data_IF_595475371939
#
_entry.id   IF_595475371939
#
_cell.length_a   1.000
_cell.length_b   1.000
_cell.length_c   1.000
_cell.angle_alpha   90.00
_cell.angle_beta   90.00
_cell.angle_gamma   90.00
#
_symmetry.space_group_name_H-M   'P 1'
#
loop_
_entity.id
_entity.type
_entity.pdbx_description
1 polymer ?
#
# COMPACT_ATOMS: atom_id res chain seq x y z
N UNK A 1 7.54 -8.36 -39.58
CA UNK A 1 7.43 -9.40 -38.81
C UNK A 1 8.20 -10.42 -39.85
N UNK A 2 9.10 -11.48 -39.45
CA UNK A 2 9.82 -12.12 -39.93
C UNK A 2 8.68 -13.72 -39.87
N UNK A 3 8.14 -13.47 -40.40
CA UNK A 3 7.05 -14.81 -40.77
C UNK A 3 7.48 -15.25 -42.23
N UNK A 4 7.91 -17.06 -41.65
CA UNK A 4 8.32 -17.69 -42.76
C UNK A 4 9.76 -17.73 -42.25
N UNK A 5 10.14 -17.12 -41.73
CA UNK A 5 11.82 -16.99 -41.77
C UNK A 5 12.08 -17.45 -40.67
N UNK A 6 10.91 -18.68 -39.70
CA UNK A 6 11.82 -19.21 -38.37
C UNK A 6 12.44 -20.18 -37.99
N UNK A 7 12.83 -21.08 -39.19
CA UNK A 7 13.78 -21.98 -39.12
C UNK A 7 14.78 -21.92 -40.04
N UNK A 8 14.72 -20.78 -41.15
CA UNK A 8 15.14 -20.58 -42.02
C UNK A 8 16.64 -19.57 -41.83
N UNK A 9 16.19 -18.28 -40.62
CA UNK A 9 17.30 -16.85 -40.40
C UNK A 9 17.93 -17.70 -39.54
N UNK A 10 19.25 -17.50 -39.84
CA UNK A 10 20.62 -17.30 -39.11
C UNK A 10 20.99 -16.36 -38.28
N UNK A 11 21.34 -15.29 -39.31
CA UNK A 11 21.52 -13.82 -38.68
C UNK A 11 20.94 -12.59 -39.09
N UNK A 12 21.02 -11.65 -38.02
CA UNK A 12 20.29 -11.00 -38.41
C UNK A 12 20.87 -9.19 -37.82
N UNK A 13 21.01 -8.49 -38.93
CA UNK A 13 21.80 -7.34 -38.41
C UNK A 13 20.94 -5.91 -38.77
N UNK A 14 20.85 -5.81 -37.18
CA UNK A 14 19.65 -4.40 -37.35
C UNK A 14 20.19 -3.22 -36.43
N UNK A 15 21.79 -3.13 -36.93
CA UNK A 15 22.60 -2.33 -36.64
C UNK A 15 22.48 -0.71 -36.92
N UNK A 16 22.67 0.05 -36.83
CA UNK A 16 23.35 1.28 -37.04
C UNK A 16 21.39 2.12 -37.63
N UNK A 17 20.54 1.41 -37.03
CA UNK A 17 19.16 1.69 -36.90
C UNK A 17 18.63 3.28 -36.09
N UNK A 18 17.46 3.28 -35.97
CA UNK A 18 16.93 4.51 -35.22
C UNK A 18 16.53 3.84 -33.78
N UNK A 19 16.65 2.41 -33.55
CA UNK A 19 15.39 1.07 -32.89
C UNK A 19 16.49 1.96 -31.34
N UNK A 20 15.11 2.29 -30.32
CA UNK A 20 15.58 2.56 -29.53
C UNK A 20 14.73 1.39 -27.98
N UNK A 21 13.94 0.63 -28.15
CA UNK A 21 13.26 -0.64 -27.60
C UNK A 21 13.10 -1.72 -29.33
N UNK A 22 13.40 -2.92 -28.62
CA UNK A 22 13.11 -4.52 -29.44
C UNK A 22 12.22 -5.29 -28.78
N UNK A 23 11.20 -5.63 -28.91
CA UNK A 23 10.64 -6.44 -28.11
C UNK A 23 11.02 -7.69 -28.78
N UNK A 24 11.67 -8.67 -27.25
CA UNK A 24 11.92 -10.32 -27.90
C UNK A 24 10.82 -10.64 -28.53
N UNK A 25 9.40 -10.88 -28.29
CA UNK A 25 8.62 -11.18 -29.28
C UNK A 25 8.18 -11.53 -30.92
N UNK A 26 9.01 -10.47 -31.50
CA UNK A 26 9.33 -10.37 -32.94
C UNK A 26 10.69 -11.68 -32.78
N UNK A 27 11.42 -11.46 -32.08
CA UNK A 27 13.08 -12.70 -32.31
C UNK A 27 12.15 -14.23 -31.79
N UNK A 28 11.39 -13.91 -30.54
CA UNK A 28 11.50 -15.56 -30.07
C UNK A 28 11.02 -16.61 -30.71
N UNK A 29 9.99 -16.52 -31.88
CA UNK A 29 10.09 -17.32 -33.37
C UNK A 29 11.04 -17.69 -33.67
N UNK A 30 12.18 -17.17 -34.13
CA UNK A 30 12.89 -17.21 -34.55
C UNK A 30 14.11 -18.36 -34.22
N UNK A 31 14.05 -19.99 -34.38
CA UNK A 31 14.66 -20.87 -33.74
C UNK A 31 16.35 -21.13 -34.01
N UNK A 32 16.07 -20.71 -35.56
CA UNK A 32 17.88 -21.04 -36.16
C UNK A 32 18.32 -19.77 -36.22
N UNK A 33 18.02 -18.67 -35.40
CA UNK A 33 19.23 -17.32 -35.01
C UNK A 33 20.09 -17.74 -34.35
N UNK A 34 21.36 -17.47 -34.94
CA UNK A 34 23.02 -17.71 -34.46
C UNK A 34 23.34 -16.17 -34.30
N UNK A 35 22.82 -15.19 -34.99
CA UNK A 35 23.87 -13.73 -34.72
C UNK A 35 23.32 -12.99 -35.04
N UNK A 36 23.07 -11.75 -34.05
CA UNK A 36 21.95 -10.66 -33.94
C UNK A 36 23.40 -9.70 -33.29
N UNK A 37 22.69 -8.61 -34.67
CA UNK A 37 24.00 -7.28 -34.71
C UNK A 37 23.28 -5.92 -34.18
N UNK A 38 23.31 -5.16 -32.98
CA UNK A 38 22.19 -4.14 -32.91
C UNK A 38 23.42 -2.89 -32.36
N UNK A 39 24.38 -2.92 -32.80
CA UNK A 39 25.01 -1.83 -32.23
C UNK A 39 24.73 -0.47 -33.28
N UNK A 40 25.24 1.01 -33.25
CA UNK A 40 24.84 1.93 -33.17
C UNK A 40 23.39 2.57 -33.30
N UNK A 41 22.39 1.74 -32.34
CA UNK A 41 21.10 2.35 -32.15
C UNK A 41 20.75 3.42 -30.80
N UNK A 42 20.22 4.37 -30.84
CA UNK A 42 19.75 5.05 -29.62
C UNK A 42 19.04 3.98 -28.34
N UNK A 43 19.45 2.44 -28.06
CA UNK A 43 18.57 1.76 -27.16
C UNK A 43 18.38 2.86 -26.07
N UNK A 44 17.10 2.59 -25.66
CA UNK A 44 16.65 2.82 -23.94
C UNK A 44 16.64 1.55 -23.08
N UNK A 45 17.86 1.53 -22.73
CA UNK A 45 18.41 0.76 -21.87
C UNK A 45 17.23 0.74 -19.99
N UNK A 46 15.97 1.16 -20.30
CA UNK A 46 15.04 0.86 -19.90
C UNK A 46 14.23 -0.86 -19.09
N UNK A 47 13.47 -0.61 -18.22
CA UNK A 47 12.63 -2.33 -18.14
C UNK A 47 12.04 -2.79 -19.42
N UNK A 48 11.93 -2.08 -20.32
CA UNK A 48 10.96 -2.36 -21.65
C UNK A 48 12.38 -3.39 -22.35
N UNK A 49 13.35 -2.73 -22.04
CA UNK A 49 14.32 -3.43 -23.15
C UNK A 49 15.46 -4.62 -22.08
N UNK A 50 14.98 -4.97 -21.08
CA UNK A 50 15.14 -6.02 -19.81
C UNK A 50 15.07 -7.38 -20.95
N UNK A 51 13.74 -7.69 -21.23
CA UNK A 51 13.53 -8.89 -21.88
C UNK A 51 14.37 -9.82 -22.83
N UNK A 52 14.30 -8.22 -24.02
CA UNK A 52 15.93 -8.88 -24.94
C UNK A 52 17.11 -8.86 -24.52
N UNK A 53 17.33 -8.26 -23.14
CA UNK A 53 18.71 -8.38 -22.85
C UNK A 53 19.12 -9.86 -22.01
N UNK A 54 18.00 -10.09 -21.23
CA UNK A 54 17.77 -11.42 -21.01
C UNK A 54 17.70 -12.41 -21.42
N UNK A 55 16.93 -12.66 -22.93
CA UNK A 55 16.86 -13.43 -23.98
C UNK A 55 18.60 -13.44 -24.66
N UNK A 56 19.15 -12.51 -24.86
CA UNK A 56 20.53 -12.52 -25.59
C UNK A 56 21.17 -13.22 -24.15
N UNK A 57 21.57 -13.23 -23.23
CA UNK A 57 22.10 -13.85 -22.15
C UNK A 57 22.04 -14.94 -22.42
N UNK A 58 20.77 -15.38 -22.09
CA UNK A 58 20.31 -16.79 -21.92
C UNK A 58 20.73 -17.63 -24.03
N UNK A 59 20.26 -17.09 -24.43
CA UNK A 59 20.66 -17.57 -26.01
C UNK A 59 22.05 -17.78 -26.34
N UNK A 60 22.95 -17.08 -25.67
CA UNK A 60 24.06 -16.73 -25.98
C UNK A 60 24.66 -16.44 -27.07
N UNK A 61 23.69 -15.42 -28.02
CA UNK A 61 23.77 -15.05 -29.13
C UNK A 61 24.62 -14.11 -29.13
N UNK A 62 25.95 -14.39 -30.10
CA UNK A 62 27.09 -13.40 -30.29
C UNK A 62 26.83 -11.88 -30.78
N UNK A 63 27.00 -11.11 -30.21
CA UNK A 63 27.08 -9.37 -30.78
C UNK A 63 28.54 -9.51 -31.19
N UNK A 64 29.11 -9.01 -32.39
CA UNK A 64 30.29 -8.70 -32.95
C UNK A 64 30.27 -7.41 -32.72
N UNK A 65 29.98 -6.53 -32.26
CA UNK A 65 29.91 -5.18 -31.64
C UNK A 65 28.58 -5.14 -30.23
N UNK A 66 28.98 -5.15 -29.06
CA UNK A 66 28.73 -4.74 -28.15
C UNK A 66 27.50 -3.30 -28.21
N UNK A 67 25.98 -3.43 -27.85
CA UNK A 67 25.20 -1.48 -28.20
C UNK A 67 25.63 -1.46 -27.10
N UNK A 68 25.49 0.10 -26.78
CA UNK A 68 25.50 1.00 -25.78
C UNK A 68 24.53 1.85 -25.54
N UNK A 69 24.05 2.33 -24.42
CA UNK A 69 22.76 2.79 -23.99
C UNK A 69 22.83 4.25 -24.38
N UNK A 70 21.78 4.75 -24.74
CA UNK A 70 21.56 6.23 -24.96
C UNK A 70 20.49 6.80 -24.31
N UNK A 71 19.72 5.93 -23.05
CA UNK A 71 19.01 6.58 -22.58
C UNK A 71 18.54 5.29 -21.58
N UNK A 72 18.46 5.41 -19.90
CA UNK A 72 18.32 6.95 -19.10
C UNK A 72 19.35 7.71 -19.37
N UNK A 73 19.95 8.70 -19.03
CA UNK A 73 20.53 9.29 -18.81
C UNK A 73 21.86 8.80 -17.36
N UNK A 74 21.09 7.96 -16.54
CA UNK A 74 22.15 7.29 -15.57
C UNK A 74 22.92 6.10 -16.58
N UNK A 75 22.31 6.21 -17.38
CA UNK A 75 23.24 5.06 -18.08
C UNK A 75 23.99 5.43 -19.76
N UNK A 76 23.84 6.35 -19.90
CA UNK A 76 24.31 7.11 -21.35
C UNK A 76 25.62 6.70 -21.48
N UNK A 77 26.09 6.17 -22.90
CA UNK A 77 27.51 6.04 -23.31
C UNK A 77 27.54 4.26 -22.21
N UNK A 78 26.85 3.24 -21.79
CA UNK A 78 27.34 2.56 -20.66
C UNK A 78 27.39 1.24 -21.89
N UNK A 79 27.88 0.91 -22.26
CA UNK A 79 28.01 -0.65 -23.04
C UNK A 79 27.28 -1.73 -22.18
N UNK A 80 26.29 -2.68 -23.06
CA UNK A 80 25.76 -3.73 -22.30
C UNK A 80 26.94 -4.98 -21.89
N UNK A 81 27.88 -4.71 -22.15
CA UNK A 81 28.66 -5.97 -21.57
C UNK A 81 28.91 -5.26 -19.95
N UNK A 82 29.06 -3.95 -19.36
CA UNK A 82 29.39 -3.09 -17.89
C UNK A 82 27.96 -3.26 -17.33
N UNK A 83 26.52 -3.92 -17.78
CA UNK A 83 25.64 -3.83 -17.18
C UNK A 83 25.07 -5.04 -16.84
N UNK A 84 24.28 -5.21 -15.83
CA UNK A 84 23.85 -6.26 -15.06
C UNK A 84 22.59 -6.37 -15.38
N UNK A 85 21.43 -7.08 -15.71
CA UNK A 85 20.18 -7.38 -16.04
C UNK A 85 19.55 -6.69 -15.23
N UNK A 86 19.41 -6.55 -13.80
CA UNK A 86 19.19 -5.03 -13.18
C UNK A 86 19.31 -4.17 -13.26
N UNK A 87 19.94 -3.31 -13.66
CA UNK A 87 20.16 -2.01 -14.40
C UNK A 87 18.96 -1.82 -15.66
N UNK A 88 18.99 -2.64 -16.19
CA UNK A 88 17.76 -2.87 -17.81
C UNK A 88 16.11 -2.55 -16.39
N UNK A 89 16.18 -0.97 -15.97
CA UNK A 89 15.37 -0.98 -14.69
C UNK A 89 14.49 0.38 -15.21
N UNK A 90 13.58 0.43 -14.76
CA UNK A 90 11.54 1.19 -14.54
C UNK A 90 12.11 1.89 -13.22
N UNK A 91 11.92 3.15 -13.20
CA UNK A 91 11.76 4.07 -11.53
C UNK A 91 10.66 3.64 -11.10
N UNK A 92 10.75 3.28 -9.78
CA UNK A 92 9.60 3.33 -8.86
C UNK A 92 8.33 4.09 -9.00
N UNK A 93 7.18 4.05 -9.56
CA UNK A 93 5.74 4.69 -9.09
C UNK A 93 5.03 4.44 -7.78
N UNK A 94 4.60 5.57 -7.06
CA UNK A 94 4.16 5.22 -5.66
C UNK A 94 3.01 6.01 -5.76
N UNK A 95 1.74 5.41 -5.79
CA UNK A 95 0.54 6.18 -5.55
C UNK A 95 -0.48 5.36 -4.55
N UNK A 96 -1.81 6.34 -4.03
CA UNK A 96 -2.34 5.65 -2.93
C UNK A 96 -4.08 6.53 -3.53
N UNK A 97 -4.88 5.47 -3.14
CA UNK A 97 -6.73 6.07 -3.68
C UNK A 97 -7.30 7.19 -2.70
N UNK A 98 -6.26 6.62 -1.30
CA UNK A 98 -6.74 7.97 -0.56
C UNK A 98 -5.77 8.82 0.11
N UNK A 99 -5.38 9.99 -0.14
CA UNK A 99 -4.30 10.33 0.88
C UNK A 99 -4.75 11.39 1.99
N UNK A 100 -5.77 11.16 2.66
CA UNK A 100 -6.58 11.43 3.86
C UNK A 100 -6.64 10.12 4.48
N UNK A 101 -6.78 9.76 5.97
CA UNK A 101 -7.05 8.79 6.38
C UNK A 101 -7.75 9.49 8.29
N UNK A 102 -8.61 9.07 8.45
CA UNK A 102 -9.12 9.44 9.89
C UNK A 102 -9.82 8.42 10.61
N UNK A 103 -9.21 8.42 12.00
CA UNK A 103 -10.04 7.32 12.55
C UNK A 103 -10.59 8.16 14.29
N UNK A 104 -10.21 7.53 15.16
CA UNK A 104 -10.92 7.95 16.75
C UNK A 104 -9.93 6.72 17.00
N UNK A 105 -9.26 7.38 18.54
CA UNK A 105 -8.73 6.81 19.71
C UNK A 105 -8.89 5.48 20.02
N UNK A 106 -8.23 4.52 19.89
CA UNK A 106 -8.10 3.19 19.86
C UNK A 106 -8.94 2.60 18.58
N UNK A 107 -8.84 2.98 17.43
CA UNK A 107 -9.29 2.06 16.22
C UNK A 107 -8.19 1.70 15.81
N UNK A 108 -8.48 0.40 15.06
CA UNK A 108 -7.05 0.05 13.65
C UNK A 108 -7.48 0.90 12.66
N UNK A 109 -6.33 1.66 12.18
CA UNK A 109 -6.40 2.48 11.08
C UNK A 109 -5.11 1.87 10.09
N UNK A 110 -5.38 1.49 8.58
CA UNK A 110 -4.74 1.30 7.58
C UNK A 110 -4.14 2.21 6.36
N UNK A 111 -3.48 2.34 6.65
CA UNK A 111 -2.42 3.00 5.48
C UNK A 111 -2.10 2.23 4.25
N UNK A 112 -2.43 3.20 2.77
CA UNK A 112 -1.86 2.20 1.88
C UNK A 112 -1.96 2.85 0.53
N UNK A 113 -0.44 2.50 0.36
CA UNK A 113 0.26 2.66 -0.60
C UNK A 113 -0.19 1.60 -1.93
N UNK A 114 0.25 1.80 -3.32
CA UNK A 114 0.33 0.99 -4.29
C UNK A 114 1.93 1.21 -5.20
N UNK A 115 2.62 0.49 -5.36
CA UNK A 115 4.16 0.61 -5.83
C UNK A 115 4.54 -0.37 -7.12
N UNK A 116 4.60 -0.02 -8.29
CA UNK A 116 5.38 -0.51 -9.08
C UNK A 116 6.57 0.00 -9.22
N UNK A 117 6.95 -1.03 -10.68
CA UNK A 117 8.53 -0.66 -10.68
C UNK A 117 9.13 -2.32 -11.39
N UNK A 118 10.40 -1.43 -11.88
CA UNK A 118 11.59 -2.63 -12.41
C UNK A 118 12.55 -2.89 -12.16
N UNK A 119 13.45 -3.38 -11.47
CA UNK A 119 12.81 -4.25 -10.48
C UNK A 119 11.93 -4.02 -9.18
N UNK A 120 11.14 -5.32 -8.97
CA UNK A 120 10.24 -4.45 -7.45
C UNK A 120 10.88 -3.74 -6.43
N UNK A 121 10.41 -2.49 -6.49
CA UNK A 121 10.86 -1.72 -5.53
C UNK A 121 10.60 -2.36 -4.33
N UNK A 122 11.98 -1.48 -2.88
CA UNK A 122 11.86 -2.09 -1.85
C UNK A 122 11.02 -0.46 -1.29
N UNK A 123 9.74 -0.97 -0.49
CA UNK A 123 9.07 0.14 0.44
C UNK A 123 9.69 0.19 1.66
N UNK A 124 9.40 1.15 2.33
CA UNK A 124 9.97 1.99 3.29
C UNK A 124 8.68 2.73 3.85
N UNK A 125 8.60 2.75 4.99
CA UNK A 125 7.18 3.71 6.05
C UNK A 125 8.10 4.94 6.61
N UNK A 126 8.51 6.28 6.36
CA UNK A 126 8.84 6.67 7.25
C UNK A 126 7.69 8.11 7.69
N UNK A 127 8.08 8.33 9.28
CA UNK A 127 7.32 9.32 9.65
C UNK A 127 8.06 10.18 10.54
N UNK A 128 7.72 11.64 10.49
CA UNK A 128 8.53 12.44 10.65
C UNK A 128 10.08 12.67 10.97
N UNK A 129 10.69 12.09 9.19
CA UNK A 129 11.58 11.67 9.10
C UNK A 129 12.63 10.77 9.61
N UNK A 130 11.47 9.92 10.21
CA UNK A 130 12.21 8.43 10.90
C UNK A 130 11.70 7.34 10.07
N UNK A 131 12.69 6.64 10.06
CA UNK A 131 11.71 4.94 9.56
C UNK A 131 10.98 4.38 10.29
N UNK A 132 9.96 3.85 10.04
CA UNK A 132 9.16 3.24 10.63
C UNK A 132 9.78 1.40 11.10
N UNK A 133 9.77 0.96 12.23
CA UNK A 133 10.08 -0.35 11.91
C UNK A 133 8.43 -1.42 12.41
N UNK A 134 8.25 -2.43 12.14
CA UNK A 134 7.47 -3.55 11.87
C UNK A 134 7.61 -3.74 13.95
N UNK A 135 6.44 -3.32 14.58
CA UNK A 135 6.65 -3.75 16.15
C UNK A 135 5.66 -4.45 16.64
N UNK A 136 4.86 -5.07 15.50
CA UNK A 136 3.62 -6.21 16.02
C UNK A 136 4.47 -7.38 16.93
N UNK A 137 5.55 -7.62 16.58
CA UNK A 137 5.98 -8.48 17.77
C UNK A 137 6.88 -8.52 18.62
N UNK A 138 7.34 -6.59 19.50
CA UNK A 138 7.86 -6.07 20.10
C UNK A 138 6.80 -5.90 21.77
N UNK A 139 5.57 -5.51 21.27
CA UNK A 139 4.73 -4.34 22.20
C UNK A 139 3.68 -5.63 22.71
N UNK A 140 3.91 -5.46 24.25
CA UNK A 140 2.89 -6.43 25.00
C UNK A 140 1.68 -5.56 24.88
N UNK A 141 1.70 -4.35 24.89
CA UNK A 141 0.53 -3.19 25.27
C UNK A 141 -0.53 -3.42 24.16
N UNK A 142 -0.45 -3.85 23.18
CA UNK A 142 -1.62 -4.27 21.81
C UNK A 142 -1.47 -3.07 20.96
N UNK A 143 -0.59 -2.26 21.37
CA UNK A 143 -0.30 -0.91 20.39
C UNK A 143 0.73 -1.21 19.47
N UNK A 144 0.56 -0.75 18.31
CA UNK A 144 1.62 -1.72 17.42
C UNK A 144 1.57 -0.63 16.10
N UNK A 145 3.11 -0.76 15.18
CA UNK A 145 2.74 -0.68 13.53
C UNK A 145 2.81 -1.71 12.78
N UNK A 146 2.04 -2.40 12.30
CA UNK A 146 2.28 -3.52 11.40
C UNK A 146 2.49 -2.70 9.87
N UNK A 147 3.81 -3.44 9.63
CA UNK A 147 4.08 -3.08 7.91
C UNK A 147 4.15 -4.58 7.30
N UNK A 148 3.06 -4.37 6.33
CA UNK A 148 3.02 -5.29 4.90
C UNK A 148 3.25 -5.27 3.78
N UNK A 149 3.56 -5.68 3.17
CA UNK A 149 3.54 -5.93 1.54
C UNK A 149 3.38 -7.20 0.11
N UNK A 150 1.99 -6.80 -0.27
CA UNK A 150 1.81 -8.23 -0.80
C UNK A 150 1.25 -7.41 -2.07
N UNK A 151 2.14 -8.28 -3.26
CA UNK A 151 2.20 -7.61 -4.58
C UNK A 151 2.57 -6.73 -4.32
N UNK A 152 2.08 -5.45 -5.42
CA UNK A 152 1.75 -4.20 -5.50
C UNK A 152 1.77 -2.94 -4.45
N UNK A 153 1.46 -3.90 -3.27
CA UNK A 153 0.54 -3.22 -2.01
C UNK A 153 1.35 -2.99 -1.38
N UNK A 154 1.59 -2.20 -0.33
CA UNK A 154 1.97 -1.76 1.00
C UNK A 154 1.32 -1.11 1.90
N UNK A 155 0.96 -1.91 3.07
CA UNK A 155 0.22 -1.28 4.70
C UNK A 155 1.01 -0.72 5.56
N UNK A 156 0.62 0.25 5.82
CA UNK A 156 0.78 0.83 7.45
C UNK A 156 -0.19 0.47 8.52
N UNK A 157 -0.40 -0.62 8.92
CA UNK A 157 -1.59 -0.81 10.01
C UNK A 157 -1.14 -0.12 11.60
N UNK A 158 -2.05 0.97 12.42
CA UNK A 158 -1.49 1.56 13.20
C UNK A 158 -2.73 0.85 14.01
N UNK A 159 -2.14 -0.18 15.28
CA UNK A 159 -2.96 -1.06 15.98
C UNK A 159 -3.21 0.05 17.37
N UNK A 160 -4.89 0.00 18.08
CA UNK A 160 -4.85 0.84 18.99
C UNK A 160 -4.53 2.50 18.70
N UNK A 161 -5.01 3.24 17.47
CA UNK A 161 -4.42 4.65 17.27
C UNK A 161 -4.44 5.21 18.41
N UNK A 162 -3.45 6.11 18.67
CA UNK A 162 -3.34 7.43 19.99
C UNK A 162 -3.70 8.62 18.92
N UNK A 163 -4.11 9.96 19.34
CA UNK A 163 -3.89 11.11 19.07
C UNK A 163 -3.01 11.61 18.26
N UNK A 164 -1.73 11.14 19.18
CA UNK A 164 -0.10 11.53 18.88
C UNK A 164 -0.10 10.58 18.01
N UNK A 165 -0.58 9.72 17.02
CA UNK A 165 -0.14 8.84 16.05
C UNK A 165 -0.72 9.66 14.39
N UNK A 166 -1.01 11.11 14.58
CA UNK A 166 -1.59 11.50 14.06
C UNK A 166 -0.93 12.51 12.98
N UNK A 167 -0.79 12.98 12.00
CA UNK A 167 0.36 13.71 10.91
C UNK A 167 0.44 12.97 9.61
N UNK A 168 1.88 13.07 9.22
CA UNK A 168 1.81 12.78 7.63
C UNK A 168 3.07 11.56 7.94
N UNK A 169 2.48 11.01 7.25
CA UNK A 169 3.49 9.42 6.63
C UNK A 169 4.22 9.20 5.05
N UNK A 170 5.01 8.85 5.33
CA UNK A 170 5.45 8.58 3.62
C UNK A 170 5.53 7.32 3.24
N UNK A 171 5.16 6.66 2.25
CA UNK A 171 5.17 5.41 1.61
C UNK A 171 6.27 6.04 0.84
N UNK A 172 7.88 5.71 0.69
CA UNK A 172 8.87 5.40 -0.09
C UNK A 172 9.26 4.49 -0.90
N UNK A 173 9.46 4.42 -2.13
CA UNK A 173 9.46 3.18 -2.92
C UNK A 173 11.09 3.55 -3.42
N UNK A 174 12.01 2.60 -3.53
CA UNK A 174 13.34 2.49 -4.17
C UNK A 174 13.52 1.08 -5.07
N UNK A 175 14.35 1.38 -6.34
CA UNK A 175 15.25 0.62 -6.83
C UNK A 175 15.67 1.46 -7.37
N UNK A 176 16.97 0.29 -8.60
CA UNK A 176 18.43 0.96 -9.02
C UNK A 176 17.95 2.08 -9.99
N UNK A 177 16.93 2.41 -10.74
CA UNK A 177 16.52 3.14 -11.10
C UNK A 177 16.44 4.19 -11.18
N UNK A 178 16.03 4.09 -9.38
CA UNK A 178 15.45 5.36 -8.81
C UNK A 178 14.45 5.86 -7.59
N UNK A 179 13.93 6.58 -7.36
CA UNK A 179 13.00 6.72 -6.01
C UNK A 179 11.30 6.79 -6.03
N UNK A 180 11.22 6.92 -5.96
CA UNK A 180 9.06 7.44 -5.14
C UNK A 180 8.48 7.60 -4.42
N UNK A 181 7.85 8.66 -4.36
CA UNK A 181 6.95 8.70 -2.71
C UNK A 181 5.79 9.09 -2.57
N UNK A 182 4.69 8.55 -1.48
CA UNK A 182 3.52 9.46 -1.70
C UNK A 182 3.35 9.97 -0.21
N UNK A 183 3.18 11.20 -0.18
CA UNK A 183 2.58 11.24 1.88
C UNK A 183 1.05 11.31 1.40
N UNK A 184 1.07 10.49 2.76
CA UNK A 184 -0.47 10.30 3.27
C UNK A 184 -0.78 11.22 4.74
N UNK A 185 -2.06 11.99 4.83
CA UNK A 185 -2.09 12.19 5.78
C UNK A 185 -2.76 11.35 6.67
N UNK A 186 -2.55 11.34 8.38
CA UNK A 186 -3.93 11.21 8.99
C UNK A 186 -4.07 11.86 10.51
N UNK A 187 -5.75 11.83 10.72
CA UNK A 187 -5.79 12.46 11.99
C UNK A 187 -6.88 11.33 12.50
N UNK A 188 -6.48 11.61 14.38
CA UNK A 188 -7.03 10.75 15.11
C UNK A 188 -7.98 11.28 15.89
N UNK A 189 -9.16 11.29 16.02
CA UNK A 189 -9.95 12.27 16.95
C UNK A 189 -10.26 11.37 18.00
N UNK A 190 -10.30 11.93 19.42
CA UNK A 190 -10.86 11.36 20.82
C UNK A 190 -12.67 10.56 20.47
N UNK A 191 -12.31 9.26 20.72
CA UNK A 191 -13.77 8.90 20.97
C UNK A 191 -14.78 10.10 21.91
N UNK A 192 -16.02 10.29 21.39
CA UNK A 192 -17.15 11.01 22.07
C UNK A 192 -16.91 10.42 23.48
N UNK A 193 -16.73 10.62 24.48
CA UNK A 193 -17.78 10.28 26.42
C UNK A 193 -19.09 10.52 25.65
N UNK A 194 -19.32 9.08 25.45
CA UNK A 194 -21.07 8.69 25.32
C UNK A 194 -21.16 9.32 26.80
N UNK A 195 -22.20 9.95 26.86
CA UNK A 195 -22.74 10.02 28.44
C UNK A 195 -23.45 9.00 28.75
N UNK A 196 -22.69 8.54 29.97
CA UNK A 196 -23.24 7.45 30.54
C UNK A 196 -24.86 7.51 31.07
N UNK A 197 -25.04 7.06 30.76
CA UNK A 197 -26.53 7.09 31.33
C UNK A 197 -26.68 7.10 32.77
N UNK A 198 -26.74 8.25 33.58
CA UNK A 198 -26.25 8.12 35.54
C UNK A 198 -27.50 7.17 35.95
N UNK A 199 -26.82 5.89 36.52
CA UNK A 199 -28.02 4.89 37.01
C UNK A 199 -27.98 5.60 38.36
N UNK A 200 -28.18 7.15 38.61
CA UNK A 200 -28.83 7.78 39.83
C UNK A 200 -30.14 7.88 39.33
N UNK A 201 -29.91 8.66 37.95
CA UNK A 201 -31.73 8.69 37.13
C UNK A 201 -33.20 7.49 37.40
N UNK A 202 -32.29 6.53 36.94
CA UNK A 202 -33.58 5.41 37.13
C UNK A 202 -33.90 4.93 38.92
N UNK A 203 -32.74 5.41 39.99
CA UNK A 203 -32.69 4.90 41.30
C UNK A 203 -33.62 5.83 42.14
N UNK A 204 -33.33 7.02 41.79
CA UNK A 204 -34.62 8.36 41.81
C UNK A 204 -36.21 8.38 41.33
N UNK A 205 -36.03 7.86 40.05
CA UNK A 205 -36.95 7.49 39.52
C UNK A 205 -38.81 6.39 40.39
N UNK A 206 -37.44 5.23 40.58
CA UNK A 206 -37.95 4.50 41.09
C UNK A 206 -38.85 4.64 42.56
N UNK A 207 -38.00 5.06 43.00
CA UNK A 207 -37.98 5.73 44.87
C UNK A 207 -39.31 6.96 44.57
N UNK A 208 -39.71 7.65 43.53
CA UNK A 208 -40.48 9.05 43.74
C UNK A 208 -41.82 7.72 43.18
N UNK A 209 -41.90 6.81 42.37
CA UNK A 209 -42.98 5.69 42.11
C UNK A 209 -43.49 5.03 43.42
N UNK A 210 -42.12 4.55 44.26
CA UNK A 210 -43.02 3.45 45.15
C UNK A 210 -43.70 4.35 46.46
N UNK A 211 -43.03 5.49 46.74
CA UNK A 211 -43.99 6.76 47.56
C UNK A 211 -45.21 7.22 47.21
N UNK A 212 -45.66 7.34 45.82
CA UNK A 212 -46.70 7.59 45.45
C UNK A 212 -48.16 6.38 46.05
N UNK A 213 -47.57 5.08 45.33
CA UNK A 213 -48.20 4.25 45.46
C UNK A 213 -48.55 4.19 46.96
N UNK A 214 -47.65 4.10 47.96
CA UNK A 214 -47.64 3.82 49.20
C UNK A 214 -48.57 5.11 49.36
N UNK A 215 -48.47 6.26 49.67
CA UNK A 215 -49.61 7.15 49.47
C UNK A 215 -50.85 6.85 49.41
N UNK A 216 -50.66 6.46 48.01
CA UNK A 216 -52.38 6.23 47.22
C UNK A 216 -52.77 4.87 48.18
N UNK A 217 -52.23 4.21 48.69
CA UNK A 217 -52.67 3.04 48.96
C UNK A 217 -53.34 3.11 50.95
N UNK A 218 -52.34 4.27 51.82
CA UNK A 218 -52.89 5.01 52.90
C UNK A 218 -53.75 5.49 52.43
N UNK A 219 -54.15 6.53 51.30
CA UNK A 219 -55.09 7.10 51.48
C UNK A 219 -56.90 6.31 51.03
N UNK A 220 -56.37 5.05 50.39
CA UNK A 220 -57.54 4.09 50.48
C UNK A 220 -57.69 3.66 51.46
N UNK A 221 -56.74 3.25 52.73
CA UNK A 221 -56.98 2.80 53.48
C UNK A 221 -58.07 3.40 54.50
N UNK A 222 -57.63 4.56 54.95
CA UNK A 222 -57.87 5.76 55.55
C UNK A 222 -59.59 6.04 55.17
N UNK A 223 -59.71 6.37 53.43
CA UNK A 223 -61.09 6.32 52.92
C UNK A 223 -62.39 4.63 53.47
N UNK A 224 -61.85 3.86 53.30
CA UNK A 224 -62.02 2.61 53.50
C UNK A 224 -62.67 2.53 55.28
N UNK A 225 -61.98 2.98 55.89
CA UNK A 225 -61.99 2.25 57.70
C UNK A 225 -63.02 3.87 57.84
N UNK A 226 -63.01 4.74 57.34
CA UNK A 226 -64.01 5.94 57.79
C UNK A 226 -65.40 5.73 56.78
N UNK A 227 -65.08 5.30 56.02
CA UNK A 227 -66.66 4.65 55.38
C UNK A 227 -67.46 3.57 56.18
N UNK A 228 -66.38 2.38 56.49
CA UNK A 228 -66.67 1.57 57.11
C UNK A 228 -67.26 1.92 58.27
N UNK A 229 -66.56 2.71 59.14
CA UNK A 229 -67.75 3.81 60.85
C UNK A 229 -68.84 4.18 60.32
N UNK A 230 -68.82 5.07 58.56
CA UNK A 230 -70.64 5.46 58.83
C UNK A 230 -70.92 4.54 58.35
N UNK A 231 -71.00 3.71 58.26
CA UNK A 231 -72.52 2.27 57.57
C UNK A 231 -72.69 1.14 59.18
N UNK A 232 -71.87 1.70 60.12
CA UNK A 232 -72.12 1.22 61.51
C UNK A 232 -72.92 2.07 62.83
N UNK A 233 -72.84 3.60 62.26
CA UNK A 233 -74.21 4.54 62.57
C UNK A 233 -74.99 4.73 61.82
#
# INVERSE_FOLDING_TARGET
>A
GFAGLESSLEYLDLSKNKLQVLHVAVLAPLRSLKGLELANNPWECTCALRPLRDWMIRKNVPATVVPDCALPPRLMMQSWDRLDLEDFACQPEVSAASTHFQGLEGDEVTLVCRVSGVPAPRVRWVRAGRLLANTSNTVSSGRAFMLRSEGQTSNLTIKSADIQDSGSYTCNAENRAGKAEVILSLAIEKKPEGKGFSGRALMAGMAVSAVIVLCSCLIGLCAYETRKKRQVD
#
